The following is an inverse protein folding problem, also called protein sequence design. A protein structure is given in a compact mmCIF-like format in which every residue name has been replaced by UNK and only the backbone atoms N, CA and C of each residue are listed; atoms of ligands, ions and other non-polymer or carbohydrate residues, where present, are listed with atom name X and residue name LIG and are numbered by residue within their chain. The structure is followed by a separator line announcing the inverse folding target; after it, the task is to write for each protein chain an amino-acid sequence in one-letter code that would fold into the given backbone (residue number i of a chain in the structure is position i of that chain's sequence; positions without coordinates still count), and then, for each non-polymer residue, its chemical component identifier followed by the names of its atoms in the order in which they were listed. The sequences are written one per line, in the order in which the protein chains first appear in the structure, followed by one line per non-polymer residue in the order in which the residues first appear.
data_IF_579952346431
#
_entry.id   IF_579952346431
#
_cell.length_a   1.000
_cell.length_b   1.000
_cell.length_c   1.000
_cell.angle_alpha   90.00
_cell.angle_beta   90.00
_cell.angle_gamma   90.00
#
_symmetry.space_group_name_H-M   'P 1'
#
loop_
_entity.id
_entity.type
_entity.pdbx_description
1 polymer ?
#
# COMPACT_ATOMS: atom_id res chain seq x y z
N UNK A 1 7.61 -16.49 1.02
CA UNK A 1 8.63 -15.36 1.43
C UNK A 1 7.75 -13.86 1.76
N UNK A 2 7.93 -13.15 3.18
CA UNK A 2 7.14 -12.13 3.22
C UNK A 2 8.53 -11.40 3.20
N UNK A 3 7.85 -9.95 2.78
CA UNK A 3 9.05 -9.24 2.45
C UNK A 3 7.92 -7.52 3.56
N UNK A 4 8.84 -7.10 4.01
CA UNK A 4 8.10 -5.82 4.53
C UNK A 4 9.30 -4.46 3.97
N UNK A 5 7.89 -3.38 3.85
CA UNK A 5 8.21 -2.46 3.43
C UNK A 5 7.55 -0.98 4.14
N UNK A 6 8.40 -0.42 4.79
CA UNK A 6 7.92 0.83 5.64
C UNK A 6 6.99 1.92 4.50
N UNK A 7 5.97 2.41 4.66
CA UNK A 7 5.19 2.91 3.86
C UNK A 7 4.11 3.98 4.61
N UNK A 8 3.29 4.68 4.13
CA UNK A 8 2.07 5.56 3.98
C UNK A 8 1.17 5.26 3.21
N UNK A 9 0.37 4.81 4.34
CA UNK A 9 -1.17 4.63 3.35
C UNK A 9 -2.33 5.53 3.49
N UNK A 10 -3.43 5.59 2.33
CA UNK A 10 -4.75 6.11 2.33
C UNK A 10 -5.26 5.58 1.23
N UNK A 11 -6.95 5.41 1.97
CA UNK A 11 -7.94 4.82 1.21
C UNK A 11 -8.10 6.17 0.71
N UNK A 12 -8.87 6.20 -0.97
CA UNK A 12 -9.40 7.42 -1.27
C UNK A 12 -10.52 8.06 -0.91
N UNK A 13 -11.56 7.19 -0.07
CA UNK A 13 -12.54 8.07 1.17
C UNK A 13 -11.82 9.03 1.34
N UNK A 14 -13.52 10.15 1.51
CA UNK A 14 -12.94 11.71 2.10
C UNK A 14 -12.65 11.48 3.81
N UNK A 15 -11.91 10.34 4.24
CA UNK A 15 -11.83 10.31 6.02
C UNK A 15 -10.38 10.25 5.68
N UNK A 16 -10.25 11.70 6.71
CA UNK A 16 -8.52 12.02 6.60
C UNK A 16 -8.03 11.20 7.68
N UNK A 17 -6.84 10.53 6.85
CA UNK A 17 -5.32 10.92 7.84
C UNK A 17 -4.75 9.75 6.53
N UNK A 18 -3.10 10.00 6.41
CA UNK A 18 -2.34 9.44 5.88
C UNK A 18 -1.96 8.29 7.22
N UNK A 19 -1.60 7.18 7.15
CA UNK A 19 -1.25 6.33 8.09
C UNK A 19 -0.08 6.25 7.44
N UNK A 20 0.89 5.83 8.65
CA UNK A 20 2.40 5.20 8.35
C UNK A 20 2.03 3.83 9.06
N UNK A 21 2.68 2.95 8.67
CA UNK A 21 2.76 1.17 8.77
C UNK A 21 3.88 0.43 7.97
N UNK A 22 3.70 -0.45 8.30
CA UNK A 22 4.36 -1.73 7.22
C UNK A 22 3.74 -2.09 6.41
N UNK A 23 3.93 -2.20 4.73
CA UNK A 23 2.83 -3.01 3.87
C UNK A 23 3.65 -4.07 3.75
N UNK A 24 3.39 -5.42 3.87
CA UNK A 24 3.69 -6.93 4.24
C UNK A 24 3.87 -7.51 2.29
N UNK A 25 4.52 -8.13 1.57
CA UNK A 25 4.04 -8.39 0.71
C UNK A 25 3.87 -9.70 0.82
N UNK A 26 3.35 -10.74 0.28
CA UNK A 26 2.41 -12.13 0.47
C UNK A 26 2.49 -13.14 -1.05
N UNK A 27 2.60 -13.67 -1.29
CA UNK A 27 2.21 -14.55 -2.25
C UNK A 27 1.02 -13.92 -3.28
N UNK A 28 -0.50 -14.15 -2.23
CA UNK A 28 -1.43 -13.77 -3.00
C UNK A 28 -2.01 -12.71 -2.59
N UNK A 29 -1.57 -11.69 -1.70
CA UNK A 29 -2.16 -10.70 -0.89
C UNK A 29 -1.12 -9.67 -0.78
N UNK A 30 -1.43 -8.61 -0.56
CA UNK A 30 -1.33 -7.51 0.02
C UNK A 30 -1.60 -7.28 1.72
N UNK A 31 -0.47 -7.30 2.70
CA UNK A 31 -0.74 -6.59 4.31
C UNK A 31 -0.57 -5.89 4.64
N UNK A 32 -1.19 -4.15 4.72
CA UNK A 32 -0.58 -2.94 5.63
C UNK A 32 -1.29 -2.87 7.31
N UNK A 33 -0.10 -3.14 7.87
CA UNK A 33 0.17 -3.30 9.77
C UNK A 33 0.01 -1.96 9.98
N UNK A 34 -0.87 -1.07 10.23
CA UNK A 34 -0.87 0.88 10.62
C UNK A 34 0.31 0.68 12.29
N UNK A 35 1.05 1.47 12.28
CA UNK A 35 1.50 1.67 13.44
C UNK A 35 0.56 1.95 14.15
N UNK A 36 0.44 2.07 15.78
CA UNK A 36 -0.40 2.58 16.48
C UNK A 36 -0.53 3.80 16.43
N UNK A 37 -1.37 4.30 15.87
CA UNK A 37 -1.38 6.25 16.10
C UNK A 37 -2.83 6.24 17.23
N UNK A 38 -2.60 6.31 18.65
CA UNK A 38 -3.71 6.48 19.24
C UNK A 38 -4.07 5.22 19.57
N UNK A 39 -3.30 3.87 20.20
CA UNK A 39 -4.24 2.82 20.59
C UNK A 39 -4.79 1.79 19.81
N UNK A 40 -5.16 2.65 18.62
CA UNK A 40 -6.05 1.44 17.47
C UNK A 40 -4.86 1.10 16.41
N UNK A 41 -4.34 -0.01 16.37
CA UNK A 41 -3.71 -0.67 14.96
C UNK A 41 -4.52 -1.45 14.72
N UNK A 42 -5.10 -1.16 13.25
CA UNK A 42 -5.17 -2.06 12.02
C UNK A 42 -4.91 -2.40 11.09
N UNK A 43 -5.52 -3.65 11.07
CA UNK A 43 -4.86 -4.64 9.76
C UNK A 43 -5.45 -4.51 8.61
N UNK A 44 -5.07 -3.91 7.47
CA UNK A 44 -5.95 -3.98 6.04
C UNK A 44 -5.42 -5.36 4.99
N UNK A 45 -5.88 -6.11 4.33
CA UNK A 45 -5.62 -6.95 3.32
C UNK A 45 -6.28 -6.76 2.07
N UNK A 46 -5.46 -6.86 1.32
CA UNK A 46 -5.64 -7.09 -0.22
C UNK A 46 -4.80 -8.14 -1.00
N UNK A 47 -6.26 -8.58 -1.76
CA UNK A 47 -6.11 -9.65 -2.43
C UNK A 47 -5.78 -9.67 -3.82
N UNK A 48 -4.59 -9.74 -3.96
CA UNK A 48 -3.85 -9.85 -5.31
C UNK A 48 -4.84 -9.80 -6.59
N UNK A 49 -5.65 -10.99 -6.59
CA UNK A 49 -6.59 -11.04 -7.47
C UNK A 49 -7.96 -9.95 -7.53
N UNK A 50 -7.90 -9.66 -6.87
CA UNK A 50 -8.84 -8.53 -7.22
C UNK A 50 -8.21 -7.09 -7.28
N UNK A 51 -7.02 -6.65 -7.83
CA UNK A 51 -6.53 -5.60 -8.40
C UNK A 51 -6.79 -5.92 -9.88
N UNK A 52 -7.90 -4.17 -10.26
CA UNK A 52 -8.01 -4.15 -11.53
C UNK A 52 -6.74 -3.28 -11.82
N UNK A 53 -6.09 -2.63 -12.06
CA UNK A 53 -5.02 -1.99 -12.38
C UNK A 53 -4.40 -1.31 -11.51
N UNK A 54 -3.20 -0.79 -11.74
CA UNK A 54 -2.02 0.11 -10.72
C UNK A 54 -1.53 1.03 -11.56
N UNK A 55 -0.91 1.91 -10.78
CA UNK A 55 -0.25 3.37 -10.98
C UNK A 55 0.92 3.64 -10.29
N UNK A 56 2.11 3.98 -10.82
CA UNK A 56 3.00 5.02 -9.75
C UNK A 56 3.23 6.37 -10.33
N UNK A 57 4.03 7.36 -9.20
CA UNK A 57 4.47 8.27 -9.40
C UNK A 57 5.44 9.01 -8.46
N UNK A 58 5.77 9.93 -8.79
CA UNK A 58 7.44 10.40 -7.65
C UNK A 58 6.79 11.72 -7.09
N UNK A 59 6.78 11.87 -5.84
CA UNK A 59 6.48 12.43 -4.79
C UNK A 59 7.90 13.14 -4.40
N UNK A 60 7.69 14.51 -3.47
CA UNK A 60 8.56 14.85 -2.63
C UNK A 60 9.33 13.81 -1.77
N UNK A 61 8.72 13.03 -0.89
CA UNK A 61 9.32 12.22 0.15
C UNK A 61 9.01 11.08 -0.26
N UNK A 62 9.64 10.48 -2.00
CA UNK A 62 9.02 9.25 -2.38
C UNK A 62 8.48 8.89 -3.01
N UNK A 63 8.63 7.53 -3.97
CA UNK A 63 7.46 7.19 -4.73
C UNK A 63 6.12 7.25 -4.06
N UNK A 64 5.22 7.13 -5.19
CA UNK A 64 3.60 6.83 -4.58
C UNK A 64 3.39 5.27 -5.75
N UNK A 65 2.43 4.52 -5.18
CA UNK A 65 2.08 3.13 -6.23
C UNK A 65 0.47 3.59 -5.35
N UNK A 66 -0.46 3.52 -6.25
CA UNK A 66 -2.08 3.42 -6.59
C UNK A 66 -2.29 2.55 -7.20
N UNK A 67 -3.48 1.58 -6.50
CA UNK A 67 -3.75 0.41 -6.53
C UNK A 67 -5.31 0.30 -6.59
N UNK A 68 -5.88 0.32 -7.86
CA UNK A 68 -7.68 -0.24 -7.70
C UNK A 68 -7.53 -1.21 -7.97
N UNK A 69 -8.75 -1.60 -7.05
CA UNK A 69 -9.28 -2.71 -6.17
C UNK A 69 -10.60 -3.09 -7.59
N UNK A 70 -11.43 -4.58 -7.28
CA UNK A 70 -13.03 -4.70 -7.87
C UNK A 70 -14.14 -3.82 -6.66
N UNK A 71 -13.49 -3.33 -5.52
CA UNK A 71 -14.29 -2.91 -5.07
C UNK A 71 -14.81 -1.59 -5.14
N UNK A 72 -14.22 -1.04 -6.35
CA UNK A 72 -14.36 0.24 -6.73
C UNK A 72 -13.69 1.37 -6.36
N UNK A 73 -12.53 1.38 -5.56
CA UNK A 73 -12.19 1.85 -4.71
C UNK A 73 -10.11 2.35 -5.05
N UNK A 74 -9.22 3.13 -4.79
CA UNK A 74 -8.40 3.17 -4.92
C UNK A 74 -7.71 3.62 -3.54
N UNK A 75 -6.47 2.52 -3.27
CA UNK A 75 -5.65 2.18 -2.28
C UNK A 75 -4.46 3.51 -2.78
N UNK A 76 -3.89 4.31 -1.98
CA UNK A 76 -2.27 4.35 -1.84
C UNK A 76 -1.86 4.04 -1.03
N UNK A 77 -0.56 3.97 -1.22
CA UNK A 77 1.07 3.81 -0.56
C UNK A 77 1.96 4.90 -1.13
N UNK A 78 2.77 5.51 0.07
CA UNK A 78 3.32 6.01 -0.36
C UNK A 78 4.77 6.40 0.80
N UNK A 79 5.80 6.89 0.29
CA UNK A 79 6.82 7.23 0.53
C UNK A 79 8.06 6.03 0.21
N UNK A 80 8.00 5.60 -0.61
CA UNK A 80 8.69 4.55 -1.15
C UNK A 80 10.05 4.37 -2.16
N UNK A 81 11.08 3.84 -1.62
CA UNK A 81 12.19 4.07 -2.37
C UNK A 81 11.77 3.78 -3.78
N UNK A 82 12.84 3.78 -4.47
CA UNK A 82 12.61 3.09 -5.88
C UNK A 82 12.89 1.66 -5.66
N UNK A 83 13.40 0.95 -4.60
CA UNK A 83 13.86 -0.38 -4.57
C UNK A 83 12.80 -1.39 -4.18
N UNK A 84 11.69 -0.79 -3.20
CA UNK A 84 10.96 -0.93 -2.70
C UNK A 84 9.43 -1.13 -3.58
N UNK A 85 9.08 0.32 -4.71
CA UNK A 85 8.62 0.41 -5.58
C UNK A 85 8.87 -0.81 -6.36
N UNK A 86 10.01 -0.57 -6.86
CA UNK A 86 10.21 -1.78 -8.18
C UNK A 86 10.01 -3.67 -7.36
N UNK A 87 10.03 -3.88 -6.63
CA UNK A 87 9.77 -4.69 -6.04
C UNK A 87 8.20 -5.10 -5.83
N UNK A 88 7.57 -4.03 -5.20
CA UNK A 88 6.24 -3.98 -5.55
C UNK A 88 5.54 -4.29 -6.25
N UNK A 89 6.19 -3.41 -7.31
CA UNK A 89 5.79 -3.71 -8.83
C UNK A 89 5.70 -4.77 -9.73
N UNK A 90 6.65 -5.70 -9.24
CA UNK A 90 7.01 -7.03 -9.88
C UNK A 90 5.98 -7.88 -9.16
N UNK A 91 5.57 -7.58 -8.45
CA UNK A 91 4.34 -8.72 -7.29
C UNK A 91 2.69 -8.17 -8.01
N UNK A 92 2.97 -7.23 -8.55
CA UNK A 92 1.43 -6.69 -9.40
C UNK A 92 1.16 -7.07 -10.34
N UNK A 93 2.05 -8.14 -11.02
CA UNK A 93 2.47 -8.46 -12.55
C UNK A 93 2.68 -9.96 -12.55
#
# INVERSE_FOLDING_TARGET
MTQEINCNFKSHIPRIMTVPGILLIHENKLEFKAYSQNNNPFNIQFELSSIVRYRTSKGLLGNKLFIYYSDQEWYKFSNLSKSDLNKLTKYLY
#
